data_IF_989606760878
#
_entry.id   IF_989606760878
#
_cell.length_a   1.000
_cell.length_b   1.000
_cell.length_c   1.000
_cell.angle_alpha   90.00
_cell.angle_beta   90.00
_cell.angle_gamma   90.00
#
_symmetry.space_group_name_H-M   'P 1'
#
loop_
_entity.id
_entity.type
_entity.pdbx_description
1 polymer ?
#
# COMPACT_ATOMS: atom_id res chain seq x y z
N UNK A 1 9.15 1.17 0.56
CA UNK A 1 7.54 0.66 0.45
C UNK A 1 6.79 1.49 0.36
N UNK A 2 5.76 1.60 -0.67
CA UNK A 2 5.06 3.12 -0.95
C UNK A 2 3.93 2.76 0.02
N UNK A 3 2.96 1.98 0.75
CA UNK A 3 2.27 2.05 1.45
C UNK A 3 2.14 2.17 3.37
N UNK A 4 1.27 2.60 4.11
CA UNK A 4 1.54 2.42 5.42
C UNK A 4 1.78 1.49 6.03
N UNK A 5 2.94 0.93 6.57
CA UNK A 5 2.85 -0.29 7.83
C UNK A 5 1.82 -0.46 8.43
N UNK A 6 0.88 -0.08 8.80
CA UNK A 6 -0.52 -0.89 9.19
C UNK A 6 -1.59 -1.03 8.14
N UNK A 7 -1.94 -0.51 6.53
CA UNK A 7 -1.88 -0.67 5.82
C UNK A 7 -2.04 -2.14 4.95
N UNK A 8 -0.59 -1.72 4.59
CA UNK A 8 -0.16 -3.31 3.97
C UNK A 8 -0.12 -4.07 5.17
N UNK A 9 -0.05 -4.24 6.15
CA UNK A 9 0.00 -5.63 7.23
C UNK A 9 -1.32 -5.94 7.37
N UNK A 10 -2.35 -5.24 7.07
CA UNK A 10 -3.75 -5.69 6.99
C UNK A 10 -4.07 -6.45 5.47
N UNK A 11 -3.55 -6.13 4.95
CA UNK A 11 -3.66 -6.47 3.12
C UNK A 11 -2.65 -7.74 3.79
N UNK A 12 -1.37 -7.86 3.78
CA UNK A 12 -0.62 -9.17 4.17
C UNK A 12 -1.78 -10.19 5.02
N UNK A 13 -2.43 -10.23 6.13
CA UNK A 13 -3.09 -10.65 6.96
C UNK A 13 -4.75 -11.40 6.39
N UNK A 14 -4.93 -9.90 5.29
CA UNK A 14 -6.02 -10.60 4.36
C UNK A 14 -5.54 -11.82 3.32
N UNK A 15 -4.18 -11.96 2.86
CA UNK A 15 -3.66 -12.58 2.33
C UNK A 15 -3.20 -13.93 2.50
N UNK A 16 -2.84 -13.88 3.47
CA UNK A 16 -2.63 -15.18 4.48
C UNK A 16 -3.79 -16.12 4.38
N UNK A 17 -4.73 -15.22 4.61
CA UNK A 17 -6.17 -16.07 5.07
C UNK A 17 -6.89 -16.29 4.16
N UNK A 18 -6.65 -15.59 2.97
CA UNK A 18 -6.94 -16.43 1.29
C UNK A 18 -5.89 -17.62 1.07
N UNK A 19 -4.50 -17.64 1.30
CA UNK A 19 -4.28 -18.74 0.72
C UNK A 19 -4.65 -20.08 1.93
N UNK A 20 -4.52 -19.69 3.17
CA UNK A 20 -5.46 -20.84 3.84
C UNK A 20 -6.50 -21.07 3.43
N UNK A 21 -7.10 -20.36 2.90
CA UNK A 21 -8.45 -20.75 2.48
C UNK A 21 -8.60 -21.99 1.29
N UNK A 22 -7.63 -21.29 -0.05
CA UNK A 22 -7.14 -22.10 -1.11
C UNK A 22 -6.50 -23.41 -0.77
N UNK A 23 -5.50 -23.68 0.41
CA UNK A 23 -4.95 -24.89 0.86
C UNK A 23 -5.75 -25.91 1.38
N UNK A 24 -7.06 -25.33 1.70
CA UNK A 24 -8.25 -26.40 2.33
C UNK A 24 -9.20 -27.27 1.55
N UNK A 25 -9.27 -28.81 1.48
CA UNK A 25 -10.34 -29.62 0.59
C UNK A 25 -11.50 -29.18 1.68
N UNK A 26 -11.73 -28.90 2.54
CA UNK A 26 -13.12 -28.64 2.83
C UNK A 26 -13.86 -27.25 2.63
N UNK A 27 -13.64 -26.37 1.53
CA UNK A 27 -13.95 -25.27 1.23
C UNK A 27 -15.61 -24.78 0.40
N UNK A 28 -16.20 -24.07 0.82
CA UNK A 28 -17.21 -23.74 0.39
C UNK A 28 -17.36 -23.15 -0.80
N UNK A 29 -18.27 -22.51 -1.47
CA UNK A 29 -17.98 -21.04 -2.58
C UNK A 29 -18.27 -19.88 -1.34
N UNK A 30 -18.98 -19.79 -0.44
CA UNK A 30 -19.10 -18.89 0.88
C UNK A 30 -17.80 -18.55 1.33
N UNK A 31 -17.05 -19.67 1.52
CA UNK A 31 -15.75 -19.24 2.04
C UNK A 31 -14.92 -18.59 1.26
N UNK A 32 -14.84 -19.03 -0.23
CA UNK A 32 -13.95 -18.48 -1.50
C UNK A 32 -14.48 -16.53 -1.48
N UNK A 33 -15.85 -16.80 -1.56
CA UNK A 33 -16.61 -15.08 -1.55
C UNK A 33 -15.71 -14.48 -0.23
N UNK A 34 -15.49 -14.72 0.54
CA UNK A 34 -15.77 -14.05 1.75
C UNK A 34 -13.99 -13.80 1.52
N UNK A 35 -13.03 -15.05 1.84
CA UNK A 35 -11.87 -14.53 1.06
C UNK A 35 -11.62 -13.32 0.07
N UNK A 36 -12.30 -13.68 -1.19
CA UNK A 36 -11.94 -12.58 -2.05
C UNK A 36 -12.41 -11.51 -1.64
N UNK A 37 -13.69 -11.03 -0.82
CA UNK A 37 -14.36 -9.56 -0.73
C UNK A 37 -13.79 -9.26 0.88
N UNK A 38 -12.87 -10.16 1.44
CA UNK A 38 -11.56 -9.37 2.62
C UNK A 38 -10.46 -8.82 2.05
N UNK A 39 -9.98 -9.52 0.79
CA UNK A 39 -8.57 -9.12 0.16
C UNK A 39 -8.57 -7.89 -0.85
N UNK A 40 -9.97 -7.73 -1.36
CA UNK A 40 -10.01 -6.93 -2.30
C UNK A 40 -10.64 -5.37 -1.35
N UNK A 41 -11.42 -5.67 -0.50
CA UNK A 41 -11.44 -4.57 1.07
C UNK A 41 -9.89 -4.40 1.35
N UNK A 42 -9.11 -5.37 1.35
CA UNK A 42 -7.74 -5.13 2.42
C UNK A 42 -7.17 -4.28 0.85
N UNK A 43 -7.41 -4.37 0.09
CA UNK A 43 -6.22 -3.76 -1.72
C UNK A 43 -7.14 -2.67 -1.46
N UNK A 44 -8.38 -2.18 -1.09
CA UNK A 44 -8.99 -0.71 -1.46
C UNK A 44 -8.58 0.31 -0.47
N UNK A 45 -8.20 -0.62 0.48
CA UNK A 45 -7.55 0.27 1.69
C UNK A 45 -6.61 0.44 1.76
N UNK A 46 -5.59 0.11 1.02
CA UNK A 46 -3.90 0.53 1.17
C UNK A 46 -3.83 1.85 1.07
N UNK A 47 -2.91 2.65 1.87
CA UNK A 47 -2.89 4.05 1.93
C UNK A 47 -1.14 4.59 1.60
N UNK A 48 -1.22 4.94 0.98
CA UNK A 48 0.39 5.30 0.68
C UNK A 48 1.13 5.76 2.33
N UNK A 49 2.52 5.76 2.16
CA UNK A 49 3.07 6.47 3.32
C UNK A 49 3.23 7.80 2.83
N UNK A 50 2.72 8.93 3.71
CA UNK A 50 2.98 10.73 3.46
C UNK A 50 3.95 10.77 2.30
N UNK A 51 3.57 10.93 1.31
CA UNK A 51 4.93 11.83 0.31
C UNK A 51 5.50 12.89 1.36
N UNK A 52 6.89 12.75 2.04
CA UNK A 52 7.47 13.86 1.98
C UNK A 52 7.93 14.79 1.06
N UNK A 53 6.95 15.08 0.36
CA UNK A 53 7.02 16.16 -0.93
C UNK A 53 7.53 17.47 0.02
N UNK A 54 8.45 17.47 0.73
CA UNK A 54 9.76 18.63 0.69
C UNK A 54 9.89 19.08 -1.01
N UNK A 55 8.50 19.91 -1.10
CA UNK A 55 8.97 21.01 -2.40
C UNK A 55 10.54 21.85 -2.14
N UNK A 56 11.38 21.04 -2.63
CA UNK A 56 12.78 21.57 -2.25
C UNK A 56 12.72 22.90 -3.12
N UNK A 57 12.54 24.04 -2.20
CA UNK A 57 12.62 25.41 -2.92
C UNK A 57 14.18 25.74 -3.51
N UNK A 58 14.33 25.37 -4.67
CA UNK A 58 15.97 25.67 -5.26
C UNK A 58 15.55 27.08 -5.64
N UNK A 59 15.17 27.74 -5.49
CA UNK A 59 15.15 29.77 -6.32
C UNK A 59 16.22 30.71 -5.60
N UNK A 60 16.71 30.26 -4.17
CA UNK A 60 17.80 30.81 -3.51
C UNK A 60 18.65 30.10 -4.30
N UNK A 61 19.19 28.54 -4.54
CA UNK A 61 20.54 28.24 -4.69
C UNK A 61 20.93 28.37 -6.64
N UNK A 62 19.71 28.62 -7.62
CA UNK A 62 19.46 29.37 -8.64
C UNK A 62 19.93 30.77 -9.06
N UNK A 63 19.24 31.76 -7.99
CA UNK A 63 19.67 33.17 -7.65
C UNK A 63 21.27 33.14 -7.43
N UNK A 64 21.27 32.40 -6.45
CA UNK A 64 23.54 32.68 -6.47
C UNK A 64 24.00 31.77 -7.65
N UNK A 65 23.26 30.62 -7.95
CA UNK A 65 24.27 30.75 -9.34
C UNK A 65 24.26 31.08 -10.48
N UNK A 66 23.13 32.18 -10.97
CA UNK A 66 23.19 32.89 -11.64
C UNK A 66 23.74 34.09 -11.53
N UNK A 67 24.15 34.59 -9.94
CA UNK A 67 24.70 35.54 -9.79
C UNK A 67 26.46 35.92 -10.07
N UNK A 68 27.02 34.51 -10.17
CA UNK A 68 28.12 34.31 -10.12
C UNK A 68 28.63 33.42 -11.51
N UNK A 69 27.75 33.80 -13.14
CA UNK A 69 28.16 33.19 -14.62
C UNK A 69 28.90 34.54 -14.86
#
# INVERSE_FOLDING_TARGET
GTFTDETWNTFLQSLNKAKNILDRDDVTQLDINNALSNLQTSINNLKDKPQNIVKVDKSNLIAIYNLNK
#
